data_IF_589259092813
#
_entry.id   IF_589259092813
#
_cell.length_a   1.000
_cell.length_b   1.000
_cell.length_c   1.000
_cell.angle_alpha   90.00
_cell.angle_beta   90.00
_cell.angle_gamma   90.00
#
_symmetry.space_group_name_H-M   'P 1'
#
loop_
_entity.id
_entity.type
_entity.pdbx_description
1 polymer ?
#
# COMPACT_ATOMS: atom_id res chain seq x y z
N UNK A 1 9.71 -22.64 -11.36
CA UNK A 1 9.61 -21.04 -11.64
C UNK A 1 7.89 -20.55 -10.77
N UNK A 2 7.91 -19.88 -9.89
CA UNK A 2 7.23 -18.92 -9.14
C UNK A 2 5.99 -18.67 -9.76
N UNK A 3 6.13 -18.25 -10.81
CA UNK A 3 5.46 -17.41 -11.52
C UNK A 3 4.75 -18.23 -12.96
N UNK A 4 4.90 -19.35 -13.17
CA UNK A 4 4.21 -19.99 -13.64
C UNK A 4 2.91 -19.87 -13.79
N UNK A 5 1.92 -19.32 -14.85
CA UNK A 5 0.19 -19.64 -14.92
C UNK A 5 -0.03 -20.83 -14.08
N UNK A 6 0.06 -21.71 -14.66
CA UNK A 6 -0.48 -23.03 -13.99
C UNK A 6 -0.12 -23.24 -12.91
N UNK A 7 0.73 -23.00 -11.92
CA UNK A 7 1.06 -22.75 -10.50
C UNK A 7 0.05 -21.89 -9.80
N UNK A 8 -0.12 -20.27 -10.27
CA UNK A 8 -0.44 -19.47 -9.79
C UNK A 8 -2.27 -20.49 -9.97
N UNK A 9 -2.41 -20.60 -10.99
CA UNK A 9 -4.38 -21.23 -11.16
C UNK A 9 -4.36 -22.21 -10.51
N UNK A 10 -3.38 -23.25 -10.52
CA UNK A 10 -3.72 -24.90 -10.30
C UNK A 10 -3.33 -25.04 -9.09
N UNK A 11 -2.39 -24.01 -8.62
CA UNK A 11 -1.58 -24.44 -7.13
C UNK A 11 -2.57 -23.66 -6.06
N UNK A 12 -2.34 -22.35 -6.27
CA UNK A 12 -2.29 -21.39 -5.14
C UNK A 12 -3.54 -20.78 -5.16
N UNK A 13 -4.39 -20.20 -6.25
CA UNK A 13 -5.45 -19.61 -6.49
C UNK A 13 -6.88 -20.64 -5.35
N UNK A 14 -6.51 -22.02 -6.00
CA UNK A 14 -7.34 -23.25 -5.40
C UNK A 14 -7.81 -23.04 -3.61
N UNK A 15 -6.24 -23.26 -3.32
CA UNK A 15 -5.89 -23.01 -1.80
C UNK A 15 -6.67 -21.71 -1.43
N UNK A 16 -6.31 -20.78 -1.93
CA UNK A 16 -6.83 -19.25 -1.43
C UNK A 16 -8.23 -19.40 -1.27
N UNK A 17 -8.98 -20.10 -2.76
CA UNK A 17 -10.36 -20.35 -2.47
C UNK A 17 -11.13 -21.14 -1.37
N UNK A 18 -10.35 -22.39 -0.80
CA UNK A 18 -10.75 -22.95 -0.18
C UNK A 18 -10.52 -22.21 1.61
N UNK A 19 -9.89 -21.65 1.30
CA UNK A 19 -9.35 -21.00 2.93
C UNK A 19 -10.46 -20.03 3.19
N UNK A 20 -11.12 -19.09 2.01
CA UNK A 20 -12.01 -18.10 2.07
C UNK A 20 -13.62 -18.82 1.93
N UNK A 21 -13.42 -19.84 1.33
CA UNK A 21 -15.17 -20.13 1.03
C UNK A 21 -14.73 -21.32 2.84
N UNK A 22 -14.21 -21.61 3.44
CA UNK A 22 -14.08 -22.55 4.62
C UNK A 22 -14.34 -21.42 5.77
N UNK A 23 -13.78 -19.74 5.68
CA UNK A 23 -14.18 -18.91 6.56
C UNK A 23 -15.71 -18.58 6.71
N UNK A 24 -15.52 -18.28 8.32
CA UNK A 24 -16.75 -18.54 8.96
C UNK A 24 -17.47 -16.66 8.51
N UNK A 25 -19.03 -16.72 8.62
CA UNK A 25 -19.34 -15.04 8.57
C UNK A 25 -20.14 -14.86 9.91
N UNK A 26 -19.73 -15.72 10.83
CA UNK A 26 -19.94 -15.29 12.23
C UNK A 26 -19.19 -13.94 12.93
N UNK A 27 -19.77 -12.83 13.39
CA UNK A 27 -19.37 -11.81 14.20
C UNK A 27 -17.81 -12.70 15.08
N UNK A 28 -16.46 -11.75 14.35
CA UNK A 28 -15.56 -12.78 14.88
C UNK A 28 -14.71 -12.39 16.21
N UNK A 29 -14.60 -14.09 17.02
CA UNK A 29 -14.85 -13.77 18.79
C UNK A 29 -13.21 -13.40 19.41
N UNK A 30 -12.14 -13.64 18.47
CA UNK A 30 -11.04 -13.16 18.87
C UNK A 30 -10.58 -12.10 19.00
N UNK A 31 -11.52 -10.45 18.14
CA UNK A 31 -11.54 -9.33 18.39
C UNK A 31 -11.12 -8.98 19.63
N UNK A 32 -10.52 -8.38 20.13
CA UNK A 32 -9.78 -8.12 21.70
C UNK A 32 -11.03 -6.74 21.55
N UNK A 33 -11.48 -6.61 22.76
CA UNK A 33 -12.72 -5.57 22.92
C UNK A 33 -11.82 -4.16 23.78
N UNK A 34 -11.70 -3.56 23.26
CA UNK A 34 -10.71 -1.82 23.91
C UNK A 34 -11.82 -1.23 25.24
N UNK A 35 -11.76 -1.31 25.95
CA UNK A 35 -12.69 -0.18 27.31
C UNK A 35 -12.86 1.25 27.03
N UNK A 36 -14.09 1.85 27.31
CA UNK A 36 -13.74 2.98 26.73
C UNK A 36 -12.96 4.33 27.37
N UNK A 37 -12.23 3.74 28.45
CA UNK A 37 -11.29 4.21 29.22
C UNK A 37 -9.84 4.78 28.05
N UNK A 38 -9.51 3.02 27.79
CA UNK A 38 -8.34 3.40 27.43
C UNK A 38 -8.42 4.04 25.64
N UNK A 39 -9.68 3.78 24.92
CA UNK A 39 -10.54 4.68 23.54
C UNK A 39 -10.07 6.42 24.07
N UNK A 40 -9.97 7.04 25.25
CA UNK A 40 -10.53 7.79 25.26
C UNK A 40 -8.98 8.78 25.67
N UNK A 41 -7.98 7.58 26.17
CA UNK A 41 -6.68 7.78 26.14
C UNK A 41 -5.70 7.77 24.79
N UNK A 42 -6.13 6.93 23.82
CA UNK A 42 -5.99 7.01 22.63
C UNK A 42 -6.41 8.18 22.04
N UNK A 43 -7.41 8.59 22.00
CA UNK A 43 -7.85 9.73 21.54
C UNK A 43 -7.40 11.00 21.53
N UNK A 44 -7.16 11.09 23.15
CA UNK A 44 -6.27 12.29 23.74
C UNK A 44 -5.01 12.48 23.48
N UNK A 45 -4.63 11.28 23.01
CA UNK A 45 -3.00 11.07 22.58
C UNK A 45 -2.98 11.67 21.15
N UNK A 46 -3.55 10.93 20.22
CA UNK A 46 -3.96 11.11 18.39
C UNK A 46 -3.65 12.90 18.16
N UNK A 47 -4.91 13.38 19.41
CA UNK A 47 -5.28 14.68 18.96
C UNK A 47 -4.08 15.73 19.49
N UNK A 48 -3.65 15.60 20.94
CA UNK A 48 -2.43 15.73 21.15
C UNK A 48 -1.19 15.50 20.21
N UNK A 49 -0.77 14.72 19.65
CA UNK A 49 0.23 14.43 18.62
C UNK A 49 -0.18 14.90 17.53
N UNK A 50 -1.18 14.98 16.97
CA UNK A 50 -1.98 15.98 15.88
C UNK A 50 -1.69 17.40 15.71
N UNK A 51 -1.98 17.71 16.79
CA UNK A 51 -1.72 19.47 17.12
C UNK A 51 -0.71 19.83 17.27
N UNK A 52 0.67 18.99 18.11
CA UNK A 52 2.18 18.81 18.11
C UNK A 52 2.66 18.58 16.63
N UNK A 53 2.11 18.21 15.65
CA UNK A 53 2.40 18.27 14.27
C UNK A 53 2.37 19.31 13.45
N UNK A 54 1.17 19.96 14.03
CA UNK A 54 0.41 20.64 13.07
C UNK A 54 1.40 21.96 13.39
N UNK A 55 1.15 22.74 15.17
CA UNK A 55 1.85 23.41 15.19
C UNK A 55 2.97 23.47 14.50
N UNK A 56 4.25 21.87 14.53
CA UNK A 56 5.48 22.02 14.42
C UNK A 56 5.44 22.20 12.76
N UNK A 57 4.90 21.99 11.89
CA UNK A 57 4.43 22.15 10.51
C UNK A 57 4.08 23.84 9.91
N UNK A 58 3.48 24.17 10.87
CA UNK A 58 2.86 25.67 11.25
C UNK A 58 4.54 26.68 10.71
N UNK A 59 5.14 26.08 11.80
CA UNK A 59 6.47 26.82 12.24
C UNK A 59 7.38 27.24 11.51
N UNK A 60 7.09 25.91 10.46
CA UNK A 60 8.13 25.81 9.05
C UNK A 60 8.77 27.15 8.55
N UNK A 61 10.39 27.61 8.81
CA UNK A 61 11.08 28.65 8.46
C UNK A 61 11.01 28.89 7.06
N UNK A 62 9.71 29.14 6.14
CA UNK A 62 9.99 29.17 5.07
C UNK A 62 8.92 30.56 3.77
N UNK A 63 9.16 31.38 3.79
CA UNK A 63 8.29 32.49 2.93
C UNK A 63 7.91 32.57 1.31
N UNK A 64 9.23 31.14 0.62
CA UNK A 64 9.45 31.76 -0.76
C UNK A 64 9.11 29.86 -0.83
N UNK A 65 8.88 29.95 -2.29
CA UNK A 65 8.74 28.05 -2.92
C UNK A 65 10.39 27.72 -2.83
N UNK A 66 10.32 26.45 -1.95
CA UNK A 66 11.51 25.30 -2.34
C UNK A 66 11.83 25.03 -3.35
N UNK A 67 12.85 24.95 -4.30
CA UNK A 67 13.20 24.30 -5.70
C UNK A 67 14.21 23.11 -5.44
N UNK A 68 13.33 21.91 -5.14
CA UNK A 68 14.37 20.27 -5.09
C UNK A 68 14.48 20.02 -6.55
N UNK A 69 15.15 19.15 -6.96
CA UNK A 69 16.89 20.27 -7.41
C UNK A 69 16.93 20.00 -9.06
N UNK A 70 16.18 21.25 -9.15
CA UNK A 70 16.58 21.14 -10.69
C UNK A 70 16.72 23.32 -11.31
N UNK A 71 17.14 23.94 -10.65
CA UNK A 71 18.03 25.18 -11.19
C UNK A 71 19.50 25.08 -10.73
N UNK A 72 20.34 25.41 -11.38
CA UNK A 72 21.20 25.54 -10.93
C UNK A 72 21.77 26.44 -9.44
N UNK A 73 21.99 25.64 -8.92
CA UNK A 73 22.30 26.43 -7.23
C UNK A 73 21.77 25.81 -6.73
N UNK A 74 22.54 24.88 -5.04
CA UNK A 74 21.92 23.92 -4.22
C UNK A 74 21.95 25.36 -3.17
N UNK A 75 20.34 25.89 -3.13
CA UNK A 75 20.30 26.65 -1.91
C UNK A 75 20.44 25.60 -0.73
N UNK A 76 21.36 25.93 0.14
CA UNK A 76 21.50 25.58 1.28
C UNK A 76 20.70 26.19 2.03
N UNK A 77 20.11 24.70 2.91
CA UNK A 77 19.50 24.50 4.34
C UNK A 77 19.85 25.65 5.07
N UNK A 78 19.12 26.63 5.11
CA UNK A 78 18.99 27.76 6.38
C UNK A 78 19.16 27.57 7.81
N UNK A 79 19.85 28.00 9.03
CA UNK A 79 20.30 27.62 10.12
C UNK A 79 19.15 27.38 10.67
N UNK A 80 17.89 28.46 10.57
CA UNK A 80 16.47 28.21 10.87
C UNK A 80 15.75 26.75 10.34
N UNK A 81 16.11 26.45 8.82
CA UNK A 81 15.34 24.96 8.50
C UNK A 81 16.28 24.09 9.51
N UNK A 82 17.67 24.14 9.52
CA UNK A 82 18.22 23.06 10.35
C UNK A 82 17.91 22.79 11.17
N UNK A 83 17.37 23.71 12.03
CA UNK A 83 17.55 23.80 13.60
C UNK A 83 16.00 22.90 13.33
N UNK A 84 14.24 23.45 12.89
CA UNK A 84 13.31 22.74 12.79
C UNK A 84 13.43 21.35 11.96
N UNK A 85 14.62 20.92 11.17
CA UNK A 85 14.83 19.64 10.52
C UNK A 85 15.12 18.58 11.68
N UNK A 86 15.87 19.06 12.76
CA UNK A 86 16.30 18.43 13.49
C UNK A 86 15.06 17.97 14.49
N UNK A 87 14.52 19.44 15.27
CA UNK A 87 12.83 19.05 15.31
C UNK A 87 12.04 18.15 15.32
N UNK A 88 11.99 17.93 13.59
CA UNK A 88 10.84 17.46 13.12
C UNK A 88 11.40 15.90 13.30
N UNK A 89 13.08 15.67 13.28
CA UNK A 89 13.49 14.29 13.15
C UNK A 89 13.10 13.74 15.02
N UNK A 90 13.40 14.70 15.68
CA UNK A 90 12.88 14.37 17.29
C UNK A 90 11.71 14.15 17.37
N UNK A 91 10.87 14.60 16.52
CA UNK A 91 9.01 14.83 17.11
C UNK A 91 8.72 13.52 16.43
N UNK A 92 9.33 12.84 15.07
CA UNK A 92 8.73 11.57 14.79
C UNK A 92 9.06 10.19 15.33
N UNK A 93 10.41 10.33 15.95
CA UNK A 93 11.26 9.64 16.61
C UNK A 93 10.34 9.29 17.90
N UNK A 94 10.10 10.61 18.80
CA UNK A 94 9.34 10.13 19.89
C UNK A 94 7.94 9.96 19.95
N UNK A 95 7.15 10.48 18.59
CA UNK A 95 6.03 9.80 18.50
C UNK A 95 5.81 8.42 18.13
N UNK A 96 7.05 7.89 17.43
CA UNK A 96 6.76 6.58 17.23
C UNK A 96 7.31 5.64 18.71
N UNK A 97 8.08 6.05 19.43
CA UNK A 97 8.52 5.35 20.35
C UNK A 97 7.03 5.50 21.73
N UNK A 98 6.34 6.64 21.29
CA UNK A 98 5.14 6.87 22.20
C UNK A 98 3.86 6.45 21.68
N UNK A 99 3.85 5.91 20.65
CA UNK A 99 2.52 5.91 20.22
C UNK A 99 1.57 4.61 21.00
N UNK A 100 0.43 4.79 21.78
CA UNK A 100 -0.19 3.56 22.31
C UNK A 100 -1.18 2.63 20.96
N UNK A 101 -1.07 2.68 20.11
CA UNK A 101 -2.42 3.00 18.87
C UNK A 101 -2.13 1.57 18.46
N UNK A 102 -1.30 1.64 17.49
CA UNK A 102 -0.41 0.31 16.50
C UNK A 102 0.24 -0.44 16.97
N UNK A 103 1.20 -0.09 18.10
CA UNK A 103 1.80 -1.30 18.91
C UNK A 103 3.39 -1.49 17.71
N UNK A 104 4.02 -0.51 17.51
CA UNK A 104 5.04 -0.12 16.75
C UNK A 104 6.30 -0.61 17.63
N UNK A 105 6.12 0.08 18.80
CA UNK A 105 7.56 -0.02 19.94
C UNK A 105 7.98 -1.18 20.25
N UNK A 106 6.42 -2.20 20.19
CA UNK A 106 6.60 -3.61 20.93
C UNK A 106 7.02 -4.23 20.00
N UNK A 107 7.11 -3.93 18.42
CA UNK A 107 7.30 -5.10 17.56
C UNK A 107 8.71 -5.09 16.79
N UNK A 108 9.20 -3.76 17.12
CA UNK A 108 9.96 -3.12 16.08
C UNK A 108 11.14 -2.38 17.03
N UNK A 109 12.22 -2.46 16.54
CA UNK A 109 13.43 -2.09 17.52
C UNK A 109 13.47 -0.54 16.63
N UNK A 110 14.47 0.38 17.88
CA UNK A 110 14.57 1.47 17.16
C UNK A 110 15.67 1.92 16.39
N UNK A 111 16.26 0.89 15.96
CA UNK A 111 17.49 0.67 15.04
C UNK A 111 16.52 0.46 13.75
N UNK A 112 15.40 -0.41 13.55
CA UNK A 112 14.70 -0.87 12.61
C UNK A 112 14.34 0.25 11.78
N UNK A 113 13.21 0.81 13.34
CA UNK A 113 12.47 2.54 12.97
C UNK A 113 13.39 2.98 12.10
N UNK A 114 14.33 3.30 12.70
CA UNK A 114 15.81 4.64 11.82
C UNK A 114 16.22 4.02 10.56
N UNK A 115 16.50 2.77 10.37
CA UNK A 115 16.42 2.11 8.72
C UNK A 115 14.75 2.38 8.08
N UNK A 116 13.94 1.69 8.46
CA UNK A 116 12.74 2.43 7.81
C UNK A 116 12.47 4.09 7.45
N UNK A 117 12.78 5.00 8.50
CA UNK A 117 13.02 6.20 8.07
C UNK A 117 13.99 6.72 7.08
N UNK A 118 15.04 6.22 7.25
CA UNK A 118 16.12 6.12 6.25
C UNK A 118 16.03 5.83 4.58
N UNK A 119 15.33 4.67 4.89
CA UNK A 119 14.69 3.95 3.05
C UNK A 119 13.77 5.10 2.92
N UNK A 120 12.96 4.87 3.28
CA UNK A 120 11.24 6.18 2.96
C UNK A 120 12.01 7.12 2.71
N UNK A 121 12.89 7.86 3.26
CA UNK A 121 13.39 9.34 2.81
C UNK A 121 14.25 9.05 1.57
N UNK A 122 15.06 7.61 1.36
CA UNK A 122 16.35 7.45 -0.07
C UNK A 122 14.73 6.94 -1.19
N UNK A 123 13.90 6.38 -0.91
CA UNK A 123 13.16 6.34 -2.13
C UNK A 123 12.13 7.74 -2.16
N UNK A 124 11.49 8.60 -1.27
CA UNK A 124 10.92 9.74 -1.62
C UNK A 124 12.13 10.81 -2.58
N UNK A 125 13.59 10.99 -2.07
CA UNK A 125 14.34 11.41 -3.17
C UNK A 125 14.72 10.85 -4.44
N UNK A 126 14.48 10.10 -4.73
CA UNK A 126 14.43 9.01 -5.90
C UNK A 126 13.19 9.51 -6.35
N UNK A 127 11.84 9.51 -5.72
CA UNK A 127 10.26 10.26 -6.42
C UNK A 127 10.31 11.21 -6.85
N UNK A 128 11.49 12.36 -6.22
CA UNK A 128 11.77 13.55 -6.32
C UNK A 128 12.49 13.90 -7.48
N UNK A 129 13.45 13.36 -7.72
CA UNK A 129 14.46 13.28 -8.73
C UNK A 129 13.28 12.82 -10.00
N UNK A 130 12.76 11.65 -9.85
CA UNK A 130 12.38 11.14 -11.52
C UNK A 130 10.93 11.74 -11.50
N UNK A 131 9.83 12.05 -10.83
CA UNK A 131 9.27 12.58 -11.02
C UNK A 131 8.31 13.82 -10.38
N UNK A 132 9.20 15.39 -10.50
CA UNK A 132 9.18 16.37 -9.85
C UNK A 132 7.80 17.14 -9.44
N UNK A 133 6.90 16.83 -10.72
CA UNK A 133 5.68 17.04 -10.79
C UNK A 133 4.37 16.39 -9.94
N UNK A 134 5.45 15.31 -9.27
CA UNK A 134 4.09 14.39 -8.65
C UNK A 134 3.24 14.81 -7.72
N UNK A 135 2.19 14.86 -7.48
CA UNK A 135 1.34 15.02 -6.44
C UNK A 135 1.59 14.42 -5.16
N UNK A 136 1.39 15.12 -4.16
CA UNK A 136 1.46 14.24 -2.76
C UNK A 136 0.42 12.92 -2.81
N UNK A 137 -0.68 12.82 -3.04
CA UNK A 137 -1.56 11.69 -3.01
C UNK A 137 -0.64 9.88 -4.07
N UNK A 138 -0.30 10.30 -5.20
CA UNK A 138 0.38 9.49 -5.56
C UNK A 138 1.78 9.34 -5.43
N UNK A 139 2.32 9.96 -4.82
CA UNK A 139 3.47 9.58 -3.85
C UNK A 139 3.24 8.65 -2.68
N UNK A 140 1.95 9.14 -2.10
CA UNK A 140 1.49 8.14 -1.14
C UNK A 140 1.03 6.75 -1.37
N UNK A 141 0.78 6.88 -2.84
CA UNK A 141 0.19 5.57 -3.21
C UNK A 141 1.61 4.47 -3.36
N UNK A 142 2.55 5.26 -4.03
CA UNK A 142 3.94 4.90 -4.57
C UNK A 142 4.78 4.15 -2.93
N UNK A 143 4.70 5.34 -1.99
CA UNK A 143 5.40 4.76 -0.35
C UNK A 143 4.31 3.54 0.09
N UNK A 144 2.92 3.83 -0.25
CA UNK A 144 2.14 1.96 0.30
C UNK A 144 2.56 0.96 -0.34
N UNK A 145 2.82 1.04 -1.62
CA UNK A 145 3.67 -0.17 -2.15
C UNK A 145 4.70 -0.63 -1.74
N UNK A 146 6.38 0.57 -1.62
CA UNK A 146 7.30 0.23 -1.12
C UNK A 146 6.92 -0.44 0.47
N UNK A 147 5.97 0.61 1.18
CA UNK A 147 5.97 -0.43 2.85
C UNK A 147 5.76 -2.10 2.60
N UNK A 148 4.89 -2.10 2.03
CA UNK A 148 4.35 -3.79 2.25
C UNK A 148 5.82 -4.58 1.48
N UNK A 149 6.11 -3.82 0.71
CA UNK A 149 8.05 -4.88 0.98
C UNK A 149 9.07 -4.56 1.77
N UNK A 150 8.87 -3.98 2.51
CA UNK A 150 9.91 -2.85 3.53
C UNK A 150 9.40 -3.83 5.06
N UNK A 151 7.95 -3.77 4.97
CA UNK A 151 7.31 -5.01 6.26
C UNK A 151 8.17 -6.60 6.17
N UNK A 152 7.93 -6.75 4.66
CA UNK A 152 8.11 -8.17 4.06
C UNK A 152 9.59 -8.48 4.50
N UNK A 153 10.26 -7.39 4.16
CA UNK A 153 11.69 -7.68 4.78
C UNK A 153 11.92 -7.94 6.23
N UNK A 154 11.31 -7.08 6.65
CA UNK A 154 11.38 -7.03 8.29
C UNK A 154 10.79 -8.42 8.56
N UNK A 155 9.64 -8.85 8.10
CA UNK A 155 9.26 -10.34 8.13
C UNK A 155 10.09 -11.85 8.33
N UNK A 156 10.94 -11.19 7.23
CA UNK A 156 12.01 -12.38 6.71
C UNK A 156 13.31 -11.96 7.31
N UNK A 157 13.08 -10.95 8.67
CA UNK A 157 14.74 -10.60 8.87
C UNK A 157 15.93 -10.21 8.43
N UNK A 158 15.49 -9.58 7.61
CA UNK A 158 16.34 -8.75 6.34
C UNK A 158 16.42 -7.62 6.83
N UNK A 159 17.46 -6.49 6.82
CA UNK A 159 18.08 -5.42 6.84
C UNK A 159 16.91 -4.64 5.45
N UNK A 160 16.56 -3.47 5.97
CA UNK A 160 15.97 -2.89 5.10
C UNK A 160 16.52 -1.90 3.31
N UNK A 161 16.09 -2.51 2.50
CA UNK A 161 17.15 -1.54 1.71
C UNK A 161 15.70 -0.74 0.40
N UNK A 162 16.20 -0.25 -0.70
CA UNK A 162 15.55 0.60 -1.63
C UNK A 162 16.21 0.93 -2.87
N UNK A 163 16.44 -0.79 -3.65
CA UNK A 163 17.07 -0.57 -4.77
C UNK A 163 16.29 0.01 -6.21
N UNK A 164 16.96 -0.04 -7.09
CA UNK A 164 16.30 0.61 -7.91
C UNK A 164 15.07 -0.55 -8.88
N UNK A 165 14.51 -1.33 -8.42
CA UNK A 165 14.35 -2.84 -8.73
C UNK A 165 12.74 -2.49 -7.88
N UNK A 166 13.07 -2.53 -6.63
CA UNK A 166 11.57 -2.43 -5.72
C UNK A 166 11.19 -0.71 -6.51
N UNK A 167 12.16 0.53 -6.47
CA UNK A 167 11.33 1.58 -6.91
C UNK A 167 10.82 1.72 -8.07
N UNK A 168 10.88 1.20 -8.62
CA UNK A 168 10.75 0.92 -10.36
C UNK A 168 9.38 0.31 -10.13
N UNK A 169 9.03 -0.82 -9.23
CA UNK A 169 7.97 -1.41 -9.12
C UNK A 169 7.21 -0.53 -8.17
N UNK A 170 7.22 -0.43 -7.70
CA UNK A 170 6.61 0.68 -6.72
C UNK A 170 5.89 2.00 -7.26
N UNK A 171 6.71 2.23 -8.02
CA UNK A 171 6.25 3.18 -8.71
C UNK A 171 5.29 3.24 -10.37
N UNK A 172 5.51 1.70 -10.41
CA UNK A 172 4.26 1.70 -11.32
C UNK A 172 2.90 1.93 -10.69
N UNK A 173 3.09 1.79 -9.81
CA UNK A 173 1.04 1.57 -9.53
C UNK A 173 0.90 3.07 -9.93
N UNK A 174 1.52 4.45 -9.13
CA UNK A 174 0.63 5.50 -9.46
C UNK A 174 0.95 6.06 -10.88
N UNK A 175 1.49 5.42 -11.99
CA UNK A 175 1.53 5.51 -13.46
C UNK A 175 0.75 4.45 -14.03
N UNK A 176 0.57 3.42 -13.94
CA UNK A 176 -0.62 2.38 -14.95
C UNK A 176 -2.15 2.57 -13.98
N UNK A 177 -1.86 2.36 -12.74
CA UNK A 177 -3.26 2.35 -12.34
C UNK A 177 -4.15 3.63 -12.75
N UNK A 178 -3.69 4.91 -11.87
CA UNK A 178 -4.01 6.11 -12.68
C UNK A 178 -4.50 6.54 -13.71
N UNK A 179 -3.38 5.53 -14.78
CA UNK A 179 -3.90 5.91 -16.03
C UNK A 179 -4.87 5.52 -16.48
N UNK A 180 -4.61 4.07 -15.92
CA UNK A 180 -6.10 3.33 -16.60
C UNK A 180 -7.48 3.14 -15.92
N UNK A 181 -7.41 4.09 -15.13
CA UNK A 181 -8.51 4.27 -14.12
C UNK A 181 -8.92 6.08 -14.39
N UNK A 182 -8.11 6.45 -15.12
CA UNK A 182 -9.03 7.99 -15.41
C UNK A 182 -9.60 7.80 -16.75
N UNK A 183 -11.01 8.43 -16.77
CA UNK A 183 -12.13 8.56 -17.67
C UNK A 183 -11.68 9.18 -18.74
N UNK A 184 -10.51 10.00 -18.95
CA UNK A 184 -10.12 11.48 -19.80
C UNK A 184 -9.24 10.63 -20.86
N UNK A 185 -9.03 9.06 -20.56
CA UNK A 185 -8.21 8.52 -21.66
C UNK A 185 -9.35 7.67 -22.27
N UNK A 186 -8.84 7.41 -23.55
CA UNK A 186 -9.87 6.34 -24.42
C UNK A 186 -9.29 5.72 -23.89
N UNK A 187 -10.03 4.13 -24.88
CA UNK A 187 -10.11 3.13 -24.91
C UNK A 187 -8.85 2.47 -25.63
N UNK A 188 -8.63 3.17 -26.89
CA UNK A 188 -7.48 3.06 -27.88
C UNK A 188 -6.19 3.26 -27.05
N UNK A 189 -6.13 4.63 -26.52
CA UNK A 189 -5.07 4.76 -25.26
C UNK A 189 -4.64 3.94 -24.26
N UNK A 190 -5.40 3.64 -23.40
CA UNK A 190 -4.91 2.62 -22.67
C UNK A 190 -4.44 0.97 -23.39
N UNK A 191 -5.09 1.05 -24.70
CA UNK A 191 -4.42 -0.86 -25.43
C UNK A 191 -3.18 -0.30 -25.82
N UNK A 192 -3.12 0.82 -26.01
CA UNK A 192 -2.00 1.30 -26.92
C UNK A 192 -0.70 1.05 -25.35
N UNK A 193 -1.36 1.77 -24.31
CA UNK A 193 -0.12 1.81 -23.21
C UNK A 193 0.01 0.24 -22.19
N UNK A 194 -1.00 -0.79 -22.38
CA UNK A 194 -0.97 -1.67 -22.11
C UNK A 194 0.31 -2.43 -23.01
N UNK A 195 -0.20 -2.69 -24.43
CA UNK A 195 1.00 -2.83 -25.25
C UNK A 195 2.16 -2.32 -25.06
N UNK A 196 2.43 -1.26 -25.14
CA UNK A 196 3.64 -0.55 -24.64
C UNK A 196 4.01 -1.50 -23.50
N UNK A 197 3.64 -1.08 -22.36
CA UNK A 197 4.24 -2.15 -21.24
C UNK A 197 4.43 -3.73 -21.50
N UNK A 198 3.84 -4.31 -21.59
CA UNK A 198 3.91 -5.80 -22.60
C UNK A 198 5.21 -5.66 -23.40
N UNK A 199 5.18 -5.19 -24.27
CA UNK A 199 6.42 -5.16 -25.13
C UNK A 199 7.50 -4.40 -25.05
N UNK A 200 7.94 -3.76 -23.55
CA UNK A 200 9.02 -3.15 -22.64
C UNK A 200 9.13 -4.93 -22.16
N UNK A 201 8.33 -4.99 -21.23
CA UNK A 201 8.59 -6.24 -20.40
C UNK A 201 8.95 -7.37 -21.04
N UNK A 202 8.65 -7.98 -22.51
CA UNK A 202 9.28 -8.83 -23.51
C UNK A 202 10.24 -8.22 -24.12
N UNK A 203 10.99 -7.65 -23.48
CA UNK A 203 12.72 -6.97 -24.45
C UNK A 203 12.00 -6.54 -25.61
N UNK A 204 10.72 -6.05 -26.45
CA UNK A 204 10.50 -5.68 -27.55
C UNK A 204 10.23 -4.61 -28.11
N UNK A 205 11.01 -4.03 -28.97
CA UNK A 205 11.33 -2.68 -29.13
C UNK A 205 9.74 -1.93 -28.63
N UNK A 206 9.89 -0.54 -28.43
CA UNK A 206 8.97 0.07 -28.04
C UNK A 206 9.16 1.84 -28.81
N UNK A 207 8.01 2.32 -28.62
CA UNK A 207 8.29 4.24 -29.24
C UNK A 207 7.33 4.38 -28.02
N UNK A 208 7.00 5.17 -27.23
CA UNK A 208 6.65 6.03 -26.58
C UNK A 208 6.15 7.32 -27.06
N UNK A 209 4.61 6.99 -26.97
CA UNK A 209 4.00 8.35 -27.63
C UNK A 209 3.98 9.88 -26.33
N UNK A 210 4.03 9.73 -25.26
CA UNK A 210 3.92 10.91 -24.26
C UNK A 210 5.12 10.35 -22.94
N UNK A 211 5.34 12.05 -22.59
CA UNK A 211 6.27 11.10 -21.38
C UNK A 211 5.74 10.28 -20.20
N UNK A 212 4.40 10.17 -19.57
CA UNK A 212 3.94 9.15 -18.98
C UNK A 212 4.41 7.99 -19.87
N UNK A 213 4.01 7.29 -21.03
CA UNK A 213 4.45 6.49 -21.60
C UNK A 213 6.42 5.78 -21.64
N UNK A 214 7.23 7.48 -21.77
CA UNK A 214 8.66 7.45 -21.61
C UNK A 214 8.85 7.20 -20.02
N UNK A 215 8.40 7.71 -19.34
CA UNK A 215 9.04 7.37 -17.54
C UNK A 215 8.43 6.07 -17.36
N UNK A 216 6.99 5.38 -17.91
CA UNK A 216 6.72 3.99 -17.19
C UNK A 216 7.45 2.99 -17.79
N UNK A 217 8.45 3.60 -19.28
CA UNK A 217 9.29 2.62 -19.53
C UNK A 217 10.60 2.81 -18.97
N UNK A 218 10.93 3.81 -18.68
CA UNK A 218 12.11 4.25 -17.61
C UNK A 218 11.72 2.78 -16.26
N UNK A 219 10.72 3.38 -15.92
CA UNK A 219 10.41 2.20 -14.61
C UNK A 219 10.51 0.59 -14.55
N UNK A 220 10.14 0.14 -15.80
CA UNK A 220 10.39 -1.13 -16.15
C UNK A 220 11.96 -1.24 -15.53
N UNK A 221 12.58 -0.36 -16.82
CA UNK A 221 13.98 -0.31 -16.93
C UNK A 221 14.62 -0.57 -15.41
N UNK A 222 14.48 0.09 -14.76
CA UNK A 222 14.85 -0.24 -13.06
C UNK A 222 14.71 -1.04 -12.53
N UNK A 223 13.66 -1.55 -12.88
CA UNK A 223 13.42 -3.13 -12.33
C UNK A 223 14.47 -4.24 -13.58
N UNK A 224 14.87 -4.11 -14.59
CA UNK A 224 15.51 -4.87 -15.23
C UNK A 224 16.80 -4.30 -15.20
N UNK A 225 16.90 -2.92 -14.34
CA UNK A 225 18.63 -2.87 -14.55
C UNK A 225 19.55 -3.42 -12.98
N UNK A 226 18.53 -4.05 -12.03
CA UNK A 226 19.31 -4.27 -11.09
C UNK A 226 18.43 -5.74 -11.04
N UNK A 227 18.01 -6.36 -11.93
CA UNK A 227 17.13 -7.67 -11.24
C UNK A 227 17.18 -8.78 -12.72
N UNK A 228 18.20 -9.43 -12.49
CA UNK A 228 18.41 -10.28 -11.41
C UNK A 228 19.93 -9.71 -11.50
N UNK A 229 20.16 -9.54 -9.75
CA UNK A 229 21.24 -9.12 -8.94
C UNK A 229 21.75 -10.18 -8.35
N UNK A 230 23.43 -10.52 -7.87
CA UNK A 230 23.59 -11.83 -7.25
C UNK A 230 22.97 -12.16 -5.77
N UNK A 231 21.69 -11.71 -5.35
CA UNK A 231 20.91 -11.86 -4.46
C UNK A 231 19.90 -12.81 -4.74
N UNK A 232 19.58 -12.03 -6.17
CA UNK A 232 17.94 -13.04 -6.75
C UNK A 232 18.48 -14.19 -7.69
N UNK A 233 19.71 -13.97 -8.05
CA UNK A 233 20.74 -15.26 -8.53
C UNK A 233 20.97 -16.42 -7.58
N UNK A 234 20.97 -16.46 -6.41
CA UNK A 234 21.56 -16.93 -5.19
C UNK A 234 20.07 -17.57 -4.38
N UNK A 235 19.04 -16.67 -4.48
CA UNK A 235 17.42 -16.91 -4.25
C UNK A 235 17.23 -17.72 -5.18
N UNK A 236 16.51 -17.50 -6.50
CA UNK A 236 16.43 -18.14 -7.48
C UNK A 236 16.99 -19.19 -8.56
N UNK A 237 18.27 -18.86 -8.70
CA UNK A 237 18.90 -19.34 -9.59
C UNK A 237 18.51 -18.74 -10.93
N UNK A 238 19.40 -19.17 -12.42
CA UNK A 238 19.41 -18.31 -13.04
C UNK A 238 18.65 -17.91 -14.37
N UNK A 239 17.12 -18.46 -13.72
CA UNK A 239 16.05 -18.18 -14.17
C UNK A 239 15.16 -17.38 -13.45
N UNK A 240 15.65 -16.65 -12.95
CA UNK A 240 15.53 -15.25 -11.54
C UNK A 240 14.75 -14.41 -12.76
N UNK A 241 15.44 -13.95 -13.31
CA UNK A 241 15.27 -12.60 -14.93
C UNK A 241 13.90 -12.95 -15.79
N UNK A 242 13.69 -14.18 -15.92
CA UNK A 242 12.60 -14.95 -16.44
C UNK A 242 11.63 -15.25 -15.74
N UNK A 243 11.55 -15.54 -14.40
CA UNK A 243 10.80 -15.87 -13.70
C UNK A 243 10.07 -13.99 -13.29
N UNK A 244 10.64 -13.31 -13.13
CA UNK A 244 9.99 -11.53 -12.69
C UNK A 244 9.54 -10.79 -13.95
N UNK A 245 10.47 -11.37 -14.82
CA UNK A 245 9.47 -10.98 -16.34
C UNK A 245 7.86 -11.28 -16.43
N UNK A 246 8.08 -12.70 -16.34
CA UNK A 246 7.05 -13.64 -16.52
C UNK A 246 5.42 -13.31 -15.45
N UNK A 247 5.95 -12.67 -14.59
CA UNK A 247 5.15 -12.05 -13.11
C UNK A 247 4.60 -10.98 -13.27
N UNK A 248 5.33 -9.88 -14.16
CA UNK A 248 5.07 -8.69 -14.50
C UNK A 248 4.00 -8.87 -15.31
N UNK A 249 4.26 -9.59 -16.30
CA UNK A 249 3.61 -9.83 -17.70
C UNK A 249 1.94 -10.60 -17.30
N UNK A 250 2.07 -11.33 -15.68
CA UNK A 250 0.62 -12.16 -15.00
C UNK A 250 0.43 -10.75 -14.53
N UNK A 251 1.15 -9.62 -13.46
CA UNK A 251 0.35 -8.50 -13.14
C UNK A 251 -0.11 -8.08 -14.07
N UNK A 252 0.02 -7.33 -15.38
CA UNK A 252 -0.55 -7.03 -16.74
C UNK A 252 -1.78 -8.02 -16.91
N UNK A 253 -1.75 -8.46 -16.88
CA UNK A 253 -3.09 -9.88 -17.43
C UNK A 253 -4.13 -9.60 -16.20
N UNK A 254 -3.62 -9.46 -15.13
CA UNK A 254 -4.54 -9.51 -14.17
C UNK A 254 -5.59 -8.15 -14.25
N UNK A 255 -4.17 -6.98 -14.28
CA UNK A 255 -4.89 -5.69 -14.07
C UNK A 255 -5.92 -5.59 -15.68
N UNK A 256 -5.66 -5.97 -16.84
CA UNK A 256 -6.68 -6.38 -17.81
C UNK A 256 -8.01 -6.75 -17.60
N UNK A 257 -7.69 -8.39 -16.94
CA UNK A 257 -9.03 -9.15 -16.47
C UNK A 257 -9.87 -8.22 -15.45
N UNK A 258 -9.01 -7.18 -14.70
CA UNK A 258 -10.15 -6.74 -13.50
C UNK A 258 -10.77 -5.58 -13.67
N UNK A 259 -10.17 -5.00 -15.45
CA UNK A 259 -11.19 -4.29 -16.27
C UNK A 259 -12.84 -4.91 -16.30
N UNK A 260 -13.05 -6.04 -16.26
CA UNK A 260 -14.26 -6.95 -16.46
C UNK A 260 -15.09 -6.70 -15.42
N UNK A 261 -14.50 -6.48 -14.07
CA UNK A 261 -15.47 -5.96 -13.47
C UNK A 261 -16.30 -4.15 -13.20
N UNK A 262 -15.82 -3.91 -14.49
CA UNK A 262 -16.58 -2.84 -14.81
C UNK A 262 -17.63 -2.81 -16.14
N UNK A 263 -17.61 -4.12 -16.89
CA UNK A 263 -18.06 -3.83 -17.88
C UNK A 263 -19.34 -4.20 -18.01
N UNK A 264 -20.38 -3.44 -17.67
CA UNK A 264 -21.53 -3.99 -17.53
C UNK A 264 -22.52 -4.83 -18.34
N UNK A 265 -21.68 -5.25 -19.50
CA UNK A 265 -22.43 -6.15 -20.60
C UNK A 265 -21.84 -7.05 -20.17
N UNK A 266 -21.10 -7.76 -19.28
CA UNK A 266 -20.65 -8.99 -18.89
C UNK A 266 -21.51 -9.44 -17.59
N UNK A 267 -21.86 -10.36 -17.75
CA UNK A 267 -22.69 -11.18 -16.38
C UNK A 267 -21.42 -12.01 -16.15
N UNK A 268 -20.92 -11.43 -14.55
CA UNK A 268 -20.19 -12.08 -13.65
C UNK A 268 -20.21 -12.63 -12.42
N UNK A 269 -20.36 -14.51 -12.34
CA UNK A 269 -20.65 -15.09 -10.86
C UNK A 269 -19.38 -14.14 -9.75
N UNK A 270 -20.01 -15.09 -8.91
CA UNK A 270 -19.85 -13.98 -7.69
C UNK A 270 -18.20 -15.02 -7.66
N UNK A 271 -18.00 -16.25 -8.30
CA UNK A 271 -17.06 -17.13 -8.44
C UNK A 271 -16.08 -16.35 -9.23
N UNK A 272 -16.37 -15.62 -10.39
CA UNK A 272 -15.26 -15.03 -11.08
C UNK A 272 -15.14 -13.87 -10.83
N UNK A 273 -15.62 -12.73 -9.84
CA UNK A 273 -15.49 -11.95 -9.19
C UNK A 273 -14.21 -12.15 -8.23
N UNK A 274 -14.78 -13.37 -7.18
CA UNK A 274 -13.71 -13.91 -6.28
C UNK A 274 -12.46 -14.31 -6.81
N UNK A 275 -12.17 -15.34 -8.41
CA UNK A 275 -10.90 -15.39 -8.74
C UNK A 275 -10.33 -14.05 -9.17
N UNK A 276 -10.56 -13.04 -9.30
CA UNK A 276 -10.73 -11.69 -10.12
C UNK A 276 -9.97 -11.00 -8.83
N UNK A 277 -10.30 -10.70 -7.86
CA UNK A 277 -9.69 -10.40 -6.90
C UNK A 277 -8.35 -11.45 -6.15
N UNK A 278 -8.36 -12.26 -5.84
CA UNK A 278 -7.22 -13.31 -5.67
C UNK A 278 -6.75 -13.12 -7.12
N UNK A 279 -6.50 -13.06 -7.71
CA UNK A 279 -5.50 -13.44 -8.91
C UNK A 279 -4.68 -11.89 -8.95
N UNK A 280 -5.46 -10.72 -9.37
CA UNK A 280 -4.58 -8.91 -9.08
C UNK A 280 -4.14 -9.21 -7.70
N UNK A 281 -4.64 -9.24 -6.31
CA UNK A 281 -4.08 -8.92 -5.05
C UNK A 281 -3.04 -9.97 -5.31
N UNK A 282 -3.66 -11.33 -5.30
CA UNK A 282 -2.14 -12.26 -4.69
C UNK A 282 -0.74 -12.13 -5.71
N UNK A 283 -0.79 -11.96 -7.12
CA UNK A 283 -0.13 -11.62 -7.63
C UNK A 283 0.77 -10.47 -7.45
N UNK A 284 0.19 -9.29 -7.21
CA UNK A 284 0.53 -7.99 -6.60
C UNK A 284 1.85 -8.00 -5.75
N UNK A 285 0.96 -9.05 -4.47
CA UNK A 285 2.13 -8.99 -3.28
C UNK A 285 2.82 -10.21 -3.66
N UNK A 286 2.65 -10.75 -4.29
CA UNK A 286 3.80 -12.22 -4.39
C UNK A 286 4.93 -11.28 -5.33
N UNK A 287 4.58 -10.82 -6.31
CA UNK A 287 5.89 -9.77 -6.39
C UNK A 287 6.65 -8.75 -5.95
N UNK A 288 5.98 -8.54 -5.31
CA UNK A 288 6.48 -7.40 -4.02
C UNK A 288 7.55 -8.57 -3.19
N UNK A 289 6.58 -9.89 -2.70
CA UNK A 289 7.78 -10.98 -2.08
C UNK A 289 8.75 -11.10 -2.58
N UNK A 290 8.92 -11.22 -3.79
CA UNK A 290 9.49 -11.60 -5.01
C UNK A 290 11.03 -10.96 -4.70
N UNK A 291 10.81 -9.42 -4.71
CA UNK A 291 11.87 -8.66 -4.74
C UNK A 291 12.60 -8.58 -2.95
N UNK A 292 12.06 -9.03 -2.21
CA UNK A 292 13.41 -9.30 -1.30
C UNK A 292 14.61 -9.93 -1.67
N UNK A 293 14.44 -10.73 -2.84
CA UNK A 293 15.93 -11.91 -2.61
C UNK A 293 16.10 -12.76 -1.79
N UNK A 294 14.44 -13.47 -1.09
CA UNK A 294 14.58 -14.89 -0.26
C UNK A 294 14.29 -15.79 -0.55
N UNK A 295 14.78 -17.18 -0.62
CA UNK A 295 14.22 -18.11 -1.23
C UNK A 295 13.09 -18.01 -0.52
N UNK A 296 11.48 -18.65 -1.46
CA UNK A 296 10.45 -18.93 -0.88
C UNK A 296 10.30 -20.32 -0.59
N UNK A 297 9.64 -20.82 0.30
CA UNK A 297 8.80 -22.23 -0.30
C UNK A 297 7.72 -21.91 -0.43
N UNK A 298 6.86 -23.29 -0.63
CA UNK A 298 5.21 -23.35 -0.89
C UNK A 298 4.41 -22.83 0.18
N UNK A 299 4.88 -22.38 1.12
CA UNK A 299 4.30 -22.09 2.38
C UNK A 299 3.82 -20.31 2.53
N UNK A 300 5.30 -19.83 1.98
CA UNK A 300 5.70 -18.97 2.30
C UNK A 300 4.94 -17.91 0.73
N UNK A 301 4.76 -19.06 -0.38
CA UNK A 301 4.43 -18.22 -1.50
C UNK A 301 2.32 -17.86 -1.31
N UNK A 302 2.07 -19.30 -0.66
CA UNK A 302 0.71 -19.54 -0.24
C UNK A 302 -0.06 -18.58 0.78
N UNK A 303 1.18 -18.00 1.88
CA UNK A 303 0.85 -16.57 2.39
C UNK A 303 0.63 -15.36 2.06
N UNK A 304 2.02 -14.85 1.05
CA UNK A 304 2.34 -13.93 0.72
C UNK A 304 1.20 -13.64 -0.64
N UNK A 305 0.46 -14.76 -1.33
CA UNK A 305 0.11 -14.50 -2.13
C UNK A 305 -1.35 -14.30 -1.62
N UNK A 306 -2.07 -14.82 -0.59
CA UNK A 306 -2.87 -15.19 0.32
C UNK A 306 -3.19 -13.00 0.84
N UNK A 307 -1.88 -12.85 1.44
CA UNK A 307 -2.15 -11.76 1.58
C UNK A 307 -2.35 -10.53 1.02
N UNK A 308 -1.77 -10.50 -0.21
CA UNK A 308 -2.67 -9.60 -1.19
C UNK A 308 -4.32 -9.82 -1.60
N UNK A 309 -4.74 -11.03 -1.88
CA UNK A 309 -6.07 -10.96 -1.59
C UNK A 309 -7.03 -10.23 -0.15
N UNK A 310 -6.21 -10.36 0.88
CA UNK A 310 -6.37 -9.80 2.04
C UNK A 310 -6.48 -8.14 1.92
N UNK A 311 -5.51 -7.75 1.25
CA UNK A 311 -5.12 -6.13 1.08
C UNK A 311 -6.45 -6.09 -0.21
N UNK A 312 -6.66 -6.60 -1.61
CA UNK A 312 -7.50 -6.55 -2.34
C UNK A 312 -8.78 -6.69 -1.66
N UNK A 313 -9.51 -6.78 -0.88
CA UNK A 313 -10.56 -6.84 0.10
C UNK A 313 -10.79 -5.71 0.74
N UNK A 314 -9.77 -5.14 1.36
CA UNK A 314 -9.60 -4.03 2.07
C UNK A 314 -9.67 -2.79 1.46
N UNK A 315 -8.73 -2.58 0.14
CA UNK A 315 -9.79 -1.66 -0.95
C UNK A 315 -10.98 -1.87 -1.04
N UNK A 316 -11.46 -2.86 -1.75
CA UNK A 316 -12.71 -3.18 -2.17
C UNK A 316 -13.54 -2.49 -0.89
N UNK A 317 -13.70 -2.44 0.77
CA UNK A 317 -14.36 -2.46 1.61
C UNK A 317 -14.06 -0.88 1.71
N UNK A 318 -12.93 -0.22 1.46
CA UNK A 318 -13.05 1.46 1.73
C UNK A 318 -13.59 1.70 0.30
N UNK A 319 -13.70 1.63 -0.76
CA UNK A 319 -14.11 1.89 -2.36
C UNK A 319 -15.77 1.64 -2.32
N UNK A 320 -16.35 0.50 -1.67
CA UNK A 320 -18.06 0.54 -1.87
C UNK A 320 -18.71 1.49 -2.17
N UNK A 321 -18.25 3.19 -1.96
CA UNK A 321 -19.24 3.76 -2.26
C UNK A 321 -18.72 3.78 -3.96
N UNK A 322 -17.53 4.33 -3.90
CA UNK A 322 -16.63 4.89 -5.25
C UNK A 322 -17.38 3.80 -6.47
N UNK A 323 -17.18 2.02 -6.16
CA UNK A 323 -17.20 1.24 -6.26
C UNK A 323 -18.96 1.41 -7.23
N UNK A 324 -19.78 1.30 -6.38
CA UNK A 324 -20.76 0.98 -6.90
C UNK A 324 -21.39 2.64 -8.09
N UNK A 325 -21.02 3.74 -7.74
CA UNK A 325 -21.22 4.92 -8.42
C UNK A 325 -20.56 4.77 -9.78
N UNK A 326 -19.28 3.80 -9.96
CA UNK A 326 -18.48 3.37 -11.35
C UNK A 326 -19.09 2.22 -12.27
N UNK A 327 -20.03 2.05 -11.01
CA UNK A 327 -20.84 0.39 -11.97
C UNK A 327 -19.64 -1.12 -11.61
N UNK A 328 -18.52 -0.78 -10.79
CA UNK A 328 -17.54 -1.85 -10.58
C UNK A 328 -17.99 -2.98 -9.31
N UNK A 329 -18.17 -4.03 -9.76
CA UNK A 329 -18.73 -5.41 -9.56
C UNK A 329 -17.32 -5.96 -8.58
N UNK A 330 -17.41 -5.50 -7.23
CA UNK A 330 -16.26 -6.29 -5.98
C UNK A 330 -16.93 -7.52 -5.17
N UNK A 331 -16.22 -7.49 -4.31
CA UNK A 331 -17.18 -8.38 -3.70
C UNK A 331 -18.19 -7.74 -3.06
N UNK A 332 -17.47 -6.70 -2.33
CA UNK A 332 -18.74 -6.02 -1.34
C UNK A 332 -19.82 -5.01 -2.12
N UNK A 333 -19.59 -4.44 -3.80
CA UNK A 333 -20.42 -3.61 -3.94
C UNK A 333 -21.35 -3.99 -4.59
N UNK A 334 -20.90 -5.46 -5.28
CA UNK A 334 -22.30 -5.88 -5.60
C UNK A 334 -23.60 -6.59 -4.27
N UNK A 335 -23.11 -6.46 -2.99
CA UNK A 335 -23.75 -7.26 -2.19
C UNK A 335 -25.16 -6.22 -1.99
N UNK A 336 -26.18 -6.71 -1.78
CA UNK A 336 -27.44 -5.79 -2.04
C UNK A 336 -28.02 -5.50 -0.53
N UNK A 337 -28.24 -6.05 0.32
CA UNK A 337 -27.87 -5.90 2.15
C UNK A 337 -26.66 -5.61 2.94
N UNK A 338 -27.24 -4.66 4.14
CA UNK A 338 -26.20 -4.53 4.65
C UNK A 338 -25.38 -6.31 5.26
N UNK A 339 -26.41 -7.05 6.04
CA UNK A 339 -25.97 -8.06 6.37
C UNK A 339 -25.03 -9.47 4.99
N UNK A 340 -25.27 -9.11 4.08
CA UNK A 340 -24.96 -9.66 2.65
C UNK A 340 -22.93 -9.33 2.99
N UNK A 341 -23.15 -7.99 3.30
CA UNK A 341 -21.58 -7.24 3.58
C UNK A 341 -20.58 -7.65 4.50
N UNK A 342 -21.91 -7.20 5.44
CA UNK A 342 -21.17 -7.83 7.04
C UNK A 342 -20.42 -9.49 7.09
N UNK A 343 -21.29 -10.44 6.51
CA UNK A 343 -21.08 -11.87 6.27
C UNK A 343 -19.39 -11.81 5.53
N UNK A 344 -19.32 -10.86 4.63
CA UNK A 344 -17.84 -10.79 3.82
C UNK A 344 -17.16 -9.84 4.32
N UNK A 345 -17.32 -9.16 5.34
CA UNK A 345 -16.51 -8.83 6.31
C UNK A 345 -15.86 -9.59 7.14
N UNK A 346 -16.87 -10.31 7.92
CA UNK A 346 -16.73 -11.17 9.23
C UNK A 346 -15.97 -12.65 8.41
N UNK A 347 -16.33 -12.89 7.53
CA UNK A 347 -15.46 -14.00 6.65
C UNK A 347 -13.65 -13.33 6.20
N UNK A 348 -13.76 -12.11 6.15
CA UNK A 348 -12.13 -11.59 5.76
C UNK A 348 -11.29 -11.36 7.32
N UNK A 349 -12.26 -11.41 8.37
CA UNK A 349 -11.56 -11.44 10.18
C UNK A 349 -11.09 -13.03 9.98
N UNK A 350 -11.96 -14.27 9.48
CA UNK A 350 -11.39 -15.15 9.86
C UNK A 350 -10.28 -16.15 9.24
N UNK A 351 -10.48 -15.45 7.66
CA UNK A 351 -9.51 -15.86 6.44
C UNK A 351 -8.58 -15.42 6.95
N UNK A 352 -8.39 -13.98 7.55
CA UNK A 352 -7.14 -13.47 8.04
C UNK A 352 -6.32 -14.16 9.06
N UNK A 353 -7.08 -14.38 9.74
CA UNK A 353 -6.78 -15.28 11.08
C UNK A 353 -6.00 -16.91 10.61
N UNK A 354 -6.63 -17.59 9.83
CA UNK A 354 -6.64 -18.63 9.31
C UNK A 354 -5.34 -18.45 8.35
N UNK A 355 -5.12 -17.31 7.57
CA UNK A 355 -4.15 -17.09 6.76
C UNK A 355 -2.31 -17.16 7.71
N UNK A 356 -3.04 -16.08 8.58
CA UNK A 356 -1.29 -15.88 9.11
C UNK A 356 -0.76 -17.63 10.13
N UNK A 357 -1.47 -18.78 9.91
CA UNK A 357 -1.60 -19.97 10.39
C UNK A 357 0.52 -20.49 9.02
N UNK A 358 -0.05 -19.83 7.83
CA UNK A 358 0.91 -19.76 7.19
C UNK A 358 2.00 -18.68 6.40
N UNK A 359 2.01 -18.14 8.21
CA UNK A 359 2.94 -17.05 8.18
C UNK A 359 4.26 -17.21 8.29
N UNK A 360 5.58 -16.77 7.71
CA UNK A 360 6.93 -16.97 7.73
C UNK A 360 7.22 -16.63 8.97
N UNK A 361 8.58 -17.69 9.33
CA UNK A 361 8.97 -17.37 10.77
C UNK A 361 9.67 -15.70 11.05
N UNK A 362 9.13 -15.62 11.57
CA UNK A 362 9.17 -13.51 12.37
C UNK A 362 9.14 -13.94 13.87
N UNK A 363 9.91 -13.06 14.53
CA UNK A 363 9.47 -12.91 15.80
C UNK A 363 7.75 -12.70 16.09
N UNK A 364 7.83 -13.32 17.48
CA UNK A 364 6.08 -13.69 17.31
C UNK A 364 5.48 -12.09 17.91
N UNK A 365 6.30 -11.54 18.39
CA UNK A 365 5.93 -9.88 18.71
C UNK A 365 5.51 -8.96 17.50
N UNK A 366 6.53 -9.57 16.27
CA UNK A 366 5.88 -9.07 14.66
C UNK A 366 5.27 -9.84 14.49
N UNK A 367 5.24 -10.66 14.40
CA UNK A 367 3.73 -11.62 13.36
C UNK A 367 2.14 -10.91 13.94
N UNK A 368 2.45 -11.02 15.71
CA UNK A 368 1.09 -10.36 16.14
C UNK A 368 0.73 -8.99 15.87
N UNK A 369 1.92 -8.43 15.92
CA UNK A 369 1.53 -6.92 15.51
C UNK A 369 1.24 -6.71 14.05
N UNK A 370 1.38 -7.78 12.64
CA UNK A 370 1.46 -7.32 11.26
C UNK A 370 -0.49 -7.93 11.55
N UNK A 371 -0.52 -9.26 12.14
CA UNK A 371 -1.97 -9.42 12.46
C UNK A 371 -2.99 -8.44 12.85
N UNK A 372 -2.46 -7.94 14.22
CA UNK A 372 -3.44 -7.22 14.71
C UNK A 372 -3.65 -6.02 13.60
N UNK A 373 -2.52 -5.17 13.46
CA UNK A 373 -2.48 -4.50 12.08
C UNK A 373 -3.33 -4.64 10.85
N UNK A 374 -3.33 -6.16 10.49
CA UNK A 374 -4.59 -5.87 9.54
C UNK A 374 -6.16 -6.41 9.87
N UNK A 375 -6.31 -6.72 11.19
CA UNK A 375 -7.24 -6.18 11.84
C UNK A 375 -7.84 -4.93 11.90
N UNK A 376 -7.24 -3.98 12.04
CA UNK A 376 -7.78 -2.71 12.40
C UNK A 376 -7.62 -2.25 11.08
N UNK A 377 -6.90 -2.49 9.95
CA UNK A 377 -6.94 -2.12 8.23
C UNK A 377 -8.42 -2.57 8.05
N UNK A 378 -8.92 -3.43 8.65
CA UNK A 378 -10.22 -4.23 8.14
C UNK A 378 -11.12 -3.49 8.93
N UNK A 379 -11.27 -2.86 10.58
CA UNK A 379 -12.29 -2.30 11.28
C UNK A 379 -12.09 -0.78 10.99
N UNK A 380 -11.20 0.16 10.01
CA UNK A 380 -10.65 1.16 9.71
C UNK A 380 -11.51 1.28 8.25
N UNK A 381 -11.21 0.32 7.78
CA UNK A 381 -12.16 0.27 6.25
C UNK A 381 -13.30 0.31 6.46
N UNK A 382 -14.12 -0.65 7.10
CA UNK A 382 -15.21 -0.92 7.42
C UNK A 382 -15.52 0.68 8.29
N UNK A 383 -15.07 1.19 9.31
CA UNK A 383 -15.38 2.53 9.91
C UNK A 383 -15.66 3.46 8.63
N UNK A 384 -14.80 4.03 7.62
CA UNK A 384 -14.90 4.36 6.44
C UNK A 384 -15.80 4.28 5.33
N UNK A 385 -16.67 3.13 5.70
CA UNK A 385 -17.70 2.75 4.68
C UNK A 385 -19.06 2.70 5.68
N UNK A 386 -19.31 3.20 6.52
CA UNK A 386 -20.52 3.05 7.77
C UNK A 386 -21.61 2.97 7.42
N UNK A 387 -21.77 3.73 6.50
CA UNK A 387 -23.24 3.76 5.30
C UNK A 387 -23.77 2.20 5.18
N UNK A 388 -22.71 1.84 4.68
CA UNK A 388 -22.80 0.29 4.15
C UNK A 388 -23.77 -0.73 4.92
N UNK A 389 -23.12 -0.36 6.45
CA UNK A 389 -23.45 -1.62 7.46
C UNK A 389 -24.60 -1.18 8.79
N UNK A 390 -25.23 -2.27 8.96
CA UNK A 390 -26.15 -2.07 9.96
C UNK A 390 -25.54 -1.18 11.66
N UNK A 391 -26.45 -0.43 12.10
CA UNK A 391 -26.07 0.23 13.15
C UNK A 391 -25.19 -1.10 14.50
N UNK A 392 -25.94 -1.86 14.65
CA UNK A 392 -25.71 -2.59 15.73
C UNK A 392 -24.00 -3.57 15.19
N UNK A 393 -24.02 -3.75 13.94
CA UNK A 393 -22.80 -4.22 13.37
C UNK A 393 -21.67 -3.54 13.71
N UNK A 394 -21.23 -2.23 13.44
CA UNK A 394 -20.76 -0.98 13.44
C UNK A 394 -20.29 -0.77 14.98
N UNK A 395 -20.98 -1.17 15.69
CA UNK A 395 -21.02 -1.14 17.48
C UNK A 395 -20.51 -2.02 17.65
N UNK A 396 -20.24 -3.09 17.01
CA UNK A 396 -19.81 -4.36 17.49
C UNK A 396 -18.11 -4.67 16.69
N UNK A 397 -18.38 -3.82 15.89
CA UNK A 397 -16.95 -3.75 15.29
C UNK A 397 -16.13 -2.65 16.24
N UNK A 398 -16.63 -1.11 16.54
CA UNK A 398 -16.58 -0.46 17.24
C UNK A 398 -15.84 -0.75 18.62
N UNK A 399 -16.24 -1.71 19.35
CA UNK A 399 -15.60 -1.93 20.51
C UNK A 399 -14.60 -3.39 20.75
N UNK A 400 -14.09 -3.13 19.11
CA UNK A 400 -12.25 -3.86 19.06
C UNK A 400 -11.56 -2.54 18.39
N UNK A 401 -12.23 -1.70 18.12
CA UNK A 401 -11.16 -0.38 17.36
C UNK A 401 -10.61 0.76 18.32
N UNK A 402 -9.16 1.14 17.94
CA UNK A 402 -8.73 1.69 19.11
C UNK A 402 -9.39 3.38 19.82
N UNK A 403 -9.98 3.54 19.03
CA UNK A 403 -10.71 4.77 19.27
C UNK A 403 -12.20 4.41 18.51
N UNK A 404 -13.07 5.60 19.17
CA UNK A 404 -14.41 5.61 18.73
C UNK A 404 -14.54 5.87 17.41
N UNK A 405 -15.40 5.29 16.53
CA UNK A 405 -15.99 5.55 14.96
C UNK A 405 -16.19 7.57 14.59
N UNK A 406 -16.62 7.87 16.24
CA UNK A 406 -17.24 8.81 16.17
C UNK A 406 -15.98 10.34 15.57
N UNK A 407 -14.88 9.72 17.08
CA UNK A 407 -13.71 10.54 16.77
C UNK A 407 -13.04 10.03 15.56
N UNK A 408 -12.78 9.17 14.51
CA UNK A 408 -12.12 8.46 13.50
C UNK A 408 -12.55 9.71 12.36
N UNK A 409 -14.47 9.77 12.31
CA UNK A 409 -15.18 10.53 11.25
C UNK A 409 -14.61 11.45 11.60
N UNK A 410 -14.65 12.50 12.52
CA UNK A 410 -14.09 14.36 13.34
C UNK A 410 -12.78 13.86 12.76
N UNK A 411 -11.85 13.02 12.78
CA UNK A 411 -10.33 13.65 12.38
C UNK A 411 -10.34 13.31 10.89
N UNK A 412 -11.61 12.46 9.97
CA UNK A 412 -11.01 12.29 8.75
C UNK A 412 -11.35 13.93 8.33
N UNK A 413 -12.64 14.36 8.97
CA UNK A 413 -13.14 16.01 8.58
C UNK A 413 -12.67 17.17 9.20
N UNK A 414 -11.22 16.78 10.04
CA UNK A 414 -10.55 17.61 10.61
C UNK A 414 -9.18 17.89 10.05
N UNK A 415 -8.64 16.54 9.31
CA UNK A 415 -7.53 16.64 8.72
C UNK A 415 -7.11 17.80 7.66
N UNK A 416 -5.97 18.42 8.15
CA UNK A 416 -6.48 20.25 7.23
C UNK A 416 -6.18 19.88 5.25
N UNK A 417 -7.08 20.49 4.56
CA UNK A 417 -6.96 20.77 3.35
C UNK A 417 -6.09 20.36 2.44
N UNK A 418 -4.86 20.68 3.36
CA UNK A 418 -3.28 20.56 2.93
C UNK A 418 -2.35 19.20 3.06
N UNK A 419 -3.56 18.34 3.16
CA UNK A 419 -3.58 16.82 3.91
C UNK A 419 -4.41 16.00 2.57
N UNK A 420 -5.08 16.38 2.03
CA UNK A 420 -6.33 16.48 0.74
C UNK A 420 -6.85 17.26 -0.04
N UNK A 421 -6.63 16.96 -1.00
CA UNK A 421 -6.86 18.17 -1.93
C UNK A 421 -6.89 20.09 -1.60
N UNK A 422 -6.31 20.09 -0.93
CA UNK A 422 -5.88 21.46 -0.56
C UNK A 422 -6.20 22.65 -1.48
N UNK A 423 -5.95 23.76 -0.92
CA UNK A 423 -5.64 24.88 -1.93
C UNK A 423 -3.93 24.37 -2.84
N UNK A 424 -4.03 25.35 -3.57
CA UNK A 424 -2.81 24.46 -4.23
C UNK A 424 -1.25 25.56 -3.48
N UNK A 425 -1.71 26.42 -2.14
CA UNK A 425 -0.78 26.85 -1.75
C UNK A 425 0.02 26.53 -0.85
N UNK A 426 -1.17 25.13 0.06
CA UNK A 426 -0.87 24.66 1.19
C UNK A 426 -0.25 23.13 0.45
N UNK A 427 -0.21 22.72 -0.54
CA UNK A 427 -0.03 21.78 -1.51
C UNK A 427 1.59 21.88 -1.78
N UNK A 428 1.64 23.15 -2.19
CA UNK A 428 3.11 23.52 -2.70
C UNK A 428 4.19 23.98 -1.33
N UNK A 429 3.31 24.00 -0.12
CA UNK A 429 4.04 24.51 1.26
C UNK A 429 4.59 23.13 1.95
N UNK A 430 3.23 22.03 1.47
CA UNK A 430 3.97 20.86 2.29
C UNK A 430 5.14 19.88 1.16
N UNK A 431 5.27 20.33 -0.08
CA UNK A 431 6.41 20.28 -0.94
C UNK A 431 7.30 21.03 -0.40
N UNK A 432 7.05 21.75 -0.08
CA UNK A 432 8.47 22.74 0.43
C UNK A 432 9.04 22.25 1.33
N UNK A 433 8.05 21.52 2.42
CA UNK A 433 8.48 21.11 3.73
C UNK A 433 9.26 19.47 3.63
N UNK A 434 8.48 18.89 2.74
CA UNK A 434 8.86 17.64 2.11
C UNK A 434 10.45 17.96 1.42
N UNK A 435 10.86 18.74 1.01
CA UNK A 435 11.82 19.42 -0.27
C UNK A 435 13.01 19.37 0.68
N UNK A 436 12.87 20.28 2.05
CA UNK A 436 13.48 20.39 3.03
C UNK A 436 14.32 18.96 3.90
N UNK A 437 12.98 18.47 3.86
CA UNK A 437 13.03 16.95 4.63
C UNK A 437 14.29 16.06 4.08
N UNK A 438 14.26 16.08 2.84
CA UNK A 438 14.67 15.02 1.77
C UNK A 438 16.53 16.00 1.30
N UNK A 439 16.22 17.09 1.46
CA UNK A 439 17.81 17.88 1.48
C UNK A 439 19.08 17.58 2.09
N UNK A 440 18.49 16.89 3.41
CA UNK A 440 20.11 16.15 4.09
C UNK A 440 19.94 15.21 3.83
N UNK A 441 21.74 15.32 3.41
CA UNK A 441 22.29 14.28 3.16
C UNK A 441 22.20 13.09 4.23
N UNK A 442 22.81 11.40 3.74
CA UNK A 442 23.16 10.89 5.37
C UNK A 442 24.42 10.84 6.01
N UNK A 443 24.42 11.51 6.92
CA UNK A 443 25.32 11.59 8.01
C UNK A 443 26.49 10.59 7.77
#
# INVERSE_FOLDING_TARGET
MLFQKEYITGSLMPRIQELWQSAECTFPPFLTKINAGEKGTNEKWITESTERIRLHLKAFPSRSAFTFPNKKGSERITPRQQIWLKETESLFHSLLLTEPVLGIRNALSPQTLDAFQDKIKQFLRKVRSFAPDMELEDMGQAIRNYMVYAIFREQNGLSQKCSSSIFGYSMLYPFTDNFLDDPSHTEEEKIHYNKLIHHRISGLPVTPLSLHEEKTAMLLDAIAADYPGPEADEAYGAEAAADIRQGLLLMLEAQEISQKQTDASLSLTEKNILDISIYKGGLSVLIDRYFINCKMTEQDALFYFGFGFLLQICDDLQDIAQDRESGSRTLLSRCQTPEEREDVVNRLFHYTDRLFHFSPPSSAAFRDFLLQNCFQLILSSAAGSGDFFSSSYLEGLERAFPVSFSYLKQMKERMPAAFSAGKPADQNRMMDMLDAVLSESPS
#
